data_IF_702454147563
#
_entry.id   IF_702454147563
#
_cell.length_a   1.000
_cell.length_b   1.000
_cell.length_c   1.000
_cell.angle_alpha   90.00
_cell.angle_beta   90.00
_cell.angle_gamma   90.00
#
_symmetry.space_group_name_H-M   'P 1'
#
loop_
_entity.id
_entity.type
_entity.pdbx_description
1 polymer ?
#
# COMPACT_ATOMS: atom_id res chain seq x y z
N UNK A 1 -32.13 62.16 33.48
CA UNK A 1 -31.13 61.52 34.50
C UNK A 1 -31.52 60.08 34.10
N UNK A 2 -31.05 59.46 33.60
CA UNK A 2 -29.88 58.04 33.71
C UNK A 2 -29.37 57.61 32.84
N UNK A 3 -28.13 57.39 32.54
CA UNK A 3 -27.21 56.88 31.66
C UNK A 3 -26.84 55.31 31.96
N UNK A 4 -27.13 54.18 30.77
CA UNK A 4 -26.28 53.21 31.29
C UNK A 4 -25.13 53.11 29.87
N UNK A 5 -24.74 53.00 30.76
CA UNK A 5 -23.32 52.26 29.41
C UNK A 5 -23.30 50.82 29.86
N UNK A 6 -23.24 50.18 28.65
CA UNK A 6 -23.10 48.74 28.01
C UNK A 6 -21.78 48.82 27.65
N UNK A 7 -20.71 47.89 28.53
CA UNK A 7 -18.97 47.99 28.49
C UNK A 7 -19.28 47.14 27.30
N UNK A 8 -19.05 46.76 26.35
CA UNK A 8 -18.72 45.34 25.31
C UNK A 8 -16.94 45.14 26.06
N UNK A 9 -17.27 43.96 26.56
CA UNK A 9 -15.43 43.44 26.47
C UNK A 9 -15.33 42.64 25.47
N UNK A 10 -14.65 42.98 24.79
CA UNK A 10 -13.83 42.52 23.24
C UNK A 10 -12.83 41.95 23.96
N UNK A 11 -13.17 40.39 24.49
CA UNK A 11 -12.00 39.50 24.91
C UNK A 11 -11.74 38.73 23.32
N UNK A 12 -10.52 39.17 22.33
CA UNK A 12 -9.75 38.37 21.45
C UNK A 12 -9.33 37.25 22.21
N UNK A 13 -9.89 36.15 21.91
CA UNK A 13 -9.06 34.90 22.51
C UNK A 13 -7.73 34.56 21.30
N UNK A 14 -6.93 34.59 21.38
CA UNK A 14 -5.54 34.04 20.86
C UNK A 14 -5.81 32.77 20.62
N UNK A 15 -6.40 31.99 19.92
CA UNK A 15 -6.20 30.79 19.66
C UNK A 15 -4.71 30.83 18.94
N UNK A 16 -3.82 30.17 19.70
CA UNK A 16 -2.63 29.51 19.30
C UNK A 16 -2.64 28.59 18.24
N UNK A 17 -2.96 28.45 17.11
CA UNK A 17 -3.44 27.51 16.46
C UNK A 17 -2.55 26.58 16.44
N UNK A 18 -2.13 25.32 17.29
CA UNK A 18 -1.11 24.21 16.72
C UNK A 18 -1.43 24.11 15.89
N UNK A 19 -0.53 24.48 14.42
CA UNK A 19 -0.30 23.42 13.17
C UNK A 19 0.53 22.11 13.74
N UNK A 20 -0.21 21.45 13.69
CA UNK A 20 0.26 19.73 14.20
C UNK A 20 0.84 19.41 12.59
N UNK A 21 1.34 19.65 12.54
CA UNK A 21 2.00 19.36 11.07
C UNK A 21 1.25 17.58 10.83
N UNK A 22 -0.09 17.63 10.80
CA UNK A 22 -0.09 16.36 9.90
C UNK A 22 0.51 16.41 8.77
N UNK A 23 1.59 15.78 8.62
CA UNK A 23 2.46 14.94 7.94
C UNK A 23 1.69 13.69 7.80
N UNK A 24 0.63 14.05 6.86
CA UNK A 24 -0.47 13.30 6.97
C UNK A 24 -0.35 11.89 6.05
N UNK A 25 -1.33 10.59 6.80
CA UNK A 25 -1.61 9.48 5.75
C UNK A 25 -1.48 9.64 4.41
N UNK A 26 -2.36 10.92 3.89
CA UNK A 26 -2.34 11.24 2.26
C UNK A 26 -0.94 11.26 2.02
N UNK A 27 -0.39 11.53 1.86
CA UNK A 27 1.42 11.05 1.78
C UNK A 27 1.99 9.95 1.01
N UNK A 28 1.27 8.91 1.75
CA UNK A 28 1.86 7.42 1.38
C UNK A 28 0.88 6.98 -0.18
N UNK A 29 -0.29 7.37 0.01
CA UNK A 29 -0.47 6.82 -1.17
C UNK A 29 -0.35 7.98 -2.99
N UNK A 30 -0.23 8.94 -2.47
CA UNK A 30 0.15 9.70 -3.51
C UNK A 30 2.01 9.52 -4.31
N UNK A 31 2.40 9.05 -3.04
CA UNK A 31 4.64 9.15 -2.72
C UNK A 31 4.02 7.57 -3.85
N UNK A 32 3.16 6.32 -3.73
CA UNK A 32 3.52 4.80 -3.97
C UNK A 32 2.36 4.99 -5.26
N UNK A 33 1.26 5.73 -5.38
CA UNK A 33 0.02 5.55 -6.83
C UNK A 33 0.73 6.69 -7.39
N UNK A 34 1.59 7.81 -7.69
CA UNK A 34 1.30 9.26 -8.06
C UNK A 34 0.10 9.65 -8.58
N UNK A 35 -1.04 9.42 -8.08
CA UNK A 35 -2.58 9.89 -7.59
C UNK A 35 -3.14 9.70 -6.78
N UNK A 36 -3.99 11.12 -6.75
CA UNK A 36 -5.13 11.04 -5.33
C UNK A 36 -6.54 10.64 -6.27
N UNK A 37 -6.54 11.08 -7.51
CA UNK A 37 -8.33 10.88 -7.92
C UNK A 37 -8.72 9.49 -9.07
N UNK A 38 -9.81 9.37 -9.27
CA UNK A 38 -10.53 8.57 -9.64
C UNK A 38 -11.12 8.76 -11.67
N UNK A 39 -10.51 7.92 -12.20
CA UNK A 39 -9.51 6.81 -12.40
C UNK A 39 -7.74 7.12 -11.81
N UNK A 40 -7.31 6.38 -11.16
CA UNK A 40 -5.99 6.28 -10.48
C UNK A 40 -5.32 5.46 -11.62
N UNK A 41 -3.72 6.05 -12.70
CA UNK A 41 -3.04 5.25 -13.35
C UNK A 41 -1.72 4.95 -12.42
N UNK A 42 -1.47 4.04 -11.34
CA UNK A 42 -0.40 3.93 -11.05
C UNK A 42 1.00 4.32 -12.01
N UNK A 43 2.03 5.33 -11.66
CA UNK A 43 3.35 4.77 -11.78
C UNK A 43 3.94 3.88 -11.73
N UNK A 44 5.04 4.22 -12.77
CA UNK A 44 5.89 2.97 -13.15
C UNK A 44 6.17 2.05 -11.69
N UNK A 45 6.87 2.50 -10.79
CA UNK A 45 7.13 2.28 -9.49
C UNK A 45 6.61 0.66 -9.28
N UNK A 46 5.54 1.40 -8.74
CA UNK A 46 3.90 0.84 -8.14
C UNK A 46 3.70 -0.51 -8.70
N UNK A 47 4.05 -0.90 -9.92
CA UNK A 47 4.00 -2.52 -10.43
C UNK A 47 4.93 -2.93 -10.08
N UNK A 48 6.28 -3.03 -9.76
CA UNK A 48 7.30 -3.66 -8.95
C UNK A 48 7.05 -4.52 -7.72
N UNK A 49 6.18 -3.87 -6.93
CA UNK A 49 6.17 -4.06 -5.68
C UNK A 49 6.72 -3.91 -4.52
N UNK A 50 6.62 -4.25 -3.58
CA UNK A 50 7.53 -3.67 -2.12
C UNK A 50 6.92 -4.51 -1.00
N UNK A 51 7.30 -3.40 0.12
CA UNK A 51 6.88 -3.90 1.42
C UNK A 51 5.10 -4.40 1.31
N UNK A 52 5.04 -5.48 1.37
CA UNK A 52 3.71 -5.75 1.75
C UNK A 52 2.70 -4.85 2.75
N UNK A 53 3.41 -4.33 3.83
CA UNK A 53 2.91 -3.49 5.13
C UNK A 53 2.51 -2.39 4.25
N UNK A 54 2.99 -1.55 3.23
CA UNK A 54 2.91 -0.07 2.54
C UNK A 54 1.73 -0.21 2.06
N UNK A 55 1.73 -1.60 1.11
CA UNK A 55 0.83 -1.29 -0.14
C UNK A 55 -0.56 -1.89 0.60
N UNK A 56 -0.78 -3.04 2.05
CA UNK A 56 -1.81 -2.87 2.46
C UNK A 56 -2.65 -1.28 3.25
N UNK A 57 -1.75 -0.67 3.55
CA UNK A 57 -2.00 0.79 3.55
C UNK A 57 -2.55 1.51 2.39
N UNK A 58 -1.78 1.49 1.84
CA UNK A 58 -2.68 2.19 0.39
C UNK A 58 -3.87 1.19 0.27
N UNK A 59 -4.13 -0.02 0.19
CA UNK A 59 -5.37 -0.64 0.28
C UNK A 59 -6.42 0.04 1.01
N UNK A 60 -6.17 0.53 1.90
CA UNK A 60 -7.16 0.86 3.35
C UNK A 60 -7.70 2.32 2.77
N UNK A 61 -6.66 3.33 2.33
CA UNK A 61 -6.45 4.36 1.69
C UNK A 61 -7.61 4.65 0.72
N UNK A 62 -7.03 3.66 -0.99
CA UNK A 62 -7.71 3.22 -1.61
C UNK A 62 -9.47 2.94 -1.67
N UNK A 63 -9.69 1.97 -1.02
CA UNK A 63 -10.71 2.30 -0.12
C UNK A 63 -11.82 3.18 0.68
N UNK A 64 -11.01 3.81 1.53
CA UNK A 64 -11.57 4.70 2.39
C UNK A 64 -11.84 5.76 1.41
N UNK A 65 -11.61 6.15 0.38
CA UNK A 65 -11.69 7.31 -0.78
C UNK A 65 -12.21 6.64 -2.01
N UNK A 66 -12.65 5.50 -2.18
CA UNK A 66 -13.17 5.28 -3.38
C UNK A 66 -12.37 5.03 -4.76
N UNK A 67 -11.40 5.27 -4.55
CA UNK A 67 -10.21 5.63 -5.76
C UNK A 67 -10.51 4.48 -6.56
N UNK A 68 -10.86 4.43 -8.02
CA UNK A 68 -10.83 3.01 -8.91
C UNK A 68 -9.20 3.53 -9.70
N UNK A 69 -8.37 1.71 -9.05
CA UNK A 69 -6.86 2.13 -10.03
C UNK A 69 -7.18 1.55 -10.63
N UNK A 70 -6.67 1.14 -11.98
CA UNK A 70 -6.51 0.95 -13.50
C UNK A 70 -5.33 0.38 -13.54
N UNK A 71 -5.28 -1.29 -13.29
CA UNK A 71 -3.50 -1.28 -13.45
C UNK A 71 -4.04 -2.04 -14.82
N UNK A 72 -2.91 -1.39 -16.06
CA UNK A 72 -2.79 -1.78 -17.36
C UNK A 72 -1.29 -2.26 -17.54
N UNK A 73 -0.27 -2.50 -16.49
CA UNK A 73 0.69 -2.97 -16.80
C UNK A 73 1.42 -4.03 -16.35
N UNK A 74 2.42 -5.27 -16.43
CA UNK A 74 2.43 -6.05 -15.33
C UNK A 74 2.64 -5.66 -14.22
N UNK A 75 1.94 -6.24 -12.77
CA UNK A 75 1.99 -6.30 -11.40
C UNK A 75 2.74 -7.58 -10.41
N UNK A 76 3.72 -6.85 -10.38
CA UNK A 76 4.60 -7.75 -9.32
C UNK A 76 4.17 -8.20 -7.85
N UNK A 77 4.59 -9.09 -7.00
CA UNK A 77 5.20 -8.51 -5.86
C UNK A 77 3.50 -8.53 -4.77
N UNK A 78 3.89 -7.41 -3.66
CA UNK A 78 3.08 -6.34 -3.59
C UNK A 78 1.64 -5.88 -4.11
N UNK A 79 2.22 -5.34 -5.34
CA UNK A 79 1.41 -4.67 -6.40
C UNK A 79 -0.08 -5.76 -6.80
N UNK A 80 0.70 -7.42 -6.73
CA UNK A 80 -0.71 -8.15 -6.90
C UNK A 80 -1.47 -8.29 -6.04
N UNK A 81 -1.06 -8.30 -4.70
CA UNK A 81 -1.47 -8.33 -3.51
C UNK A 81 -2.01 -7.09 -3.21
N UNK A 82 -1.87 -6.32 -3.40
CA UNK A 82 -2.59 -4.54 -3.50
C UNK A 82 -3.70 -4.76 -4.54
N UNK A 83 -3.52 -5.40 -5.90
CA UNK A 83 -4.82 -5.44 -6.64
C UNK A 83 -5.86 -5.94 -6.18
N UNK A 84 -5.74 -7.35 -5.34
CA UNK A 84 -6.63 -8.54 -4.81
C UNK A 84 -6.90 -8.12 -3.74
N UNK A 85 -6.28 -7.21 -2.91
CA UNK A 85 -6.97 -6.70 -1.54
C UNK A 85 -7.71 -5.31 -1.93
N UNK A 86 -7.73 -4.81 -3.15
CA UNK A 86 -8.77 -3.51 -3.44
C UNK A 86 -9.38 -4.01 -4.05
N UNK A 87 -9.39 -5.04 -4.79
CA UNK A 87 -10.36 -5.55 -5.71
C UNK A 87 -11.84 -5.12 -6.32
N UNK A 88 -12.49 -4.47 -5.13
CA UNK A 88 -14.00 -3.82 -5.57
C UNK A 88 -13.04 -2.33 -6.15
N UNK A 89 -12.31 -1.98 -6.19
CA UNK A 89 -11.87 -0.33 -6.50
C UNK A 89 -10.84 -0.62 -7.23
N UNK A 90 -10.22 -2.12 -8.09
CA UNK A 90 -9.21 -1.85 -8.90
C UNK A 90 -9.84 -2.39 -10.27
N UNK A 91 -9.64 -2.57 -11.39
CA UNK A 91 -10.08 -2.61 -12.67
C UNK A 91 -8.93 -2.99 -13.63
N UNK A 92 -9.00 -3.84 -14.31
CA UNK A 92 -7.66 -4.29 -15.48
C UNK A 92 -7.98 -3.82 -16.68
N UNK A 93 -6.67 -3.04 -17.16
CA UNK A 93 -6.87 -2.91 -18.82
C UNK A 93 -5.76 -4.75 -19.70
N UNK A 94 -6.29 -4.04 -20.78
CA UNK A 94 -5.27 -4.99 -21.73
C UNK A 94 -3.53 -4.42 -21.41
N UNK A 95 -2.96 -5.63 -21.31
CA UNK A 95 -1.35 -4.99 -20.92
C UNK A 95 -1.08 -5.67 -19.38
N UNK A 96 -2.67 -5.92 -18.75
CA UNK A 96 -2.20 -6.02 -17.11
C UNK A 96 -1.66 -7.85 -17.21
N UNK A 97 -1.14 -8.07 -16.00
CA UNK A 97 -0.31 -9.27 -16.08
C UNK A 97 -0.04 -9.20 -14.75
N UNK A 98 0.27 -10.39 -13.96
CA UNK A 98 0.03 -10.34 -12.18
C UNK A 98 1.47 -11.66 -12.18
N UNK A 99 2.28 -11.32 -11.26
CA UNK A 99 3.81 -12.25 -10.98
C UNK A 99 3.05 -12.17 -9.28
N UNK A 100 3.40 -13.55 -8.71
CA UNK A 100 2.87 -14.23 -8.01
C UNK A 100 4.41 -14.76 -7.27
N UNK A 101 4.70 -14.36 -6.15
CA UNK A 101 6.08 -15.47 -5.46
C UNK A 101 6.00 -15.31 -4.10
N UNK A 102 6.62 -16.08 -3.26
CA UNK A 102 6.30 -15.71 -1.81
C UNK A 102 7.81 -14.85 -1.23
N UNK A 103 6.55 -14.10 -0.04
CA UNK A 103 7.33 -13.09 0.63
C UNK A 103 8.24 -13.23 1.18
N UNK A 104 9.34 -12.77 1.56
CA UNK A 104 10.42 -12.74 2.93
C UNK A 104 9.97 -12.67 3.68
N UNK A 105 10.20 -13.52 5.47
CA UNK A 105 9.72 -12.89 6.12
C UNK A 105 11.14 -12.53 6.76
N UNK A 106 10.97 -10.87 7.58
CA UNK A 106 12.00 -10.43 7.73
C UNK A 106 11.32 -10.21 9.71
N UNK A 107 12.09 -10.97 10.70
CA UNK A 107 11.37 -10.23 12.09
C UNK A 107 12.04 -9.45 12.61
N UNK A 108 11.47 -8.55 13.36
CA UNK A 108 12.47 -7.70 14.26
C UNK A 108 12.89 -8.69 15.36
N UNK A 109 13.94 -8.03 15.68
CA UNK A 109 14.60 -8.72 17.63
C UNK A 109 13.54 -8.35 18.37
N UNK A 110 13.17 -9.02 19.15
CA UNK A 110 12.15 -8.60 20.11
C UNK A 110 12.26 -7.46 20.99
N UNK A 111 13.48 -7.42 20.97
CA UNK A 111 13.74 -5.76 21.73
C UNK A 111 13.37 -4.42 20.81
N UNK A 112 13.20 -4.58 19.80
CA UNK A 112 12.72 -3.50 18.91
C UNK A 112 11.21 -3.72 18.42
N UNK A 113 10.23 -4.74 18.96
CA UNK A 113 9.15 -4.71 18.24
C UNK A 113 7.97 -3.74 19.19
N UNK A 114 9.13 -3.34 20.37
CA UNK A 114 7.79 -2.45 21.25
C UNK A 114 8.32 -1.02 20.93
N UNK A 115 9.37 -0.75 19.69
CA UNK A 115 9.79 0.68 19.33
C UNK A 115 9.54 0.92 18.02
N UNK A 116 8.90 -0.46 17.20
CA UNK A 116 8.65 -0.13 15.63
C UNK A 116 7.38 0.27 15.95
N UNK A 117 7.33 1.32 16.02
CA UNK A 117 6.09 2.40 15.53
C UNK A 117 6.62 3.17 14.10
N UNK A 118 7.66 3.32 13.74
CA UNK A 118 8.16 4.03 12.53
C UNK A 118 8.42 3.33 11.46
N UNK A 119 7.43 3.48 10.36
CA UNK A 119 7.19 3.08 9.02
C UNK A 119 8.67 3.84 8.43
N UNK A 120 9.10 2.32 7.86
CA UNK A 120 10.00 2.01 6.51
C UNK A 120 10.13 3.21 5.88
N UNK A 121 11.20 3.82 5.39
CA UNK A 121 11.25 4.86 4.23
C UNK A 121 10.75 3.79 3.17
N UNK A 122 9.60 4.43 2.17
CA UNK A 122 8.72 3.90 1.10
C UNK A 122 10.77 3.72 0.19
N UNK A 123 11.35 4.78 -0.01
CA UNK A 123 12.50 4.44 -1.14
C UNK A 123 13.49 3.39 -0.29
N UNK A 124 13.62 2.74 0.79
CA UNK A 124 14.86 1.77 0.83
C UNK A 124 14.33 0.76 0.49
N UNK A 125 12.95 0.42 1.19
CA UNK A 125 11.74 -1.03 1.26
C UNK A 125 11.84 -1.14 -0.28
N UNK A 126 12.30 -0.96 -1.35
CA UNK A 126 11.99 -1.43 -2.85
C UNK A 126 13.08 -1.49 -3.83
N UNK A 127 14.40 -1.77 -2.92
CA UNK A 127 15.59 -1.74 -4.21
C UNK A 127 16.48 -3.16 -3.59
N UNK A 128 17.39 -3.02 -4.51
CA UNK A 128 18.84 -3.90 -4.05
C UNK A 128 19.39 -4.05 -2.65
N UNK A 129 19.10 -2.64 -2.06
CA UNK A 129 19.60 -2.65 -0.51
C UNK A 129 18.49 -2.62 0.73
N UNK A 130 17.61 -2.97 0.53
CA UNK A 130 16.29 -3.38 1.19
C UNK A 130 17.50 -4.29 2.15
N UNK A 131 17.57 -5.63 2.10
CA UNK A 131 18.20 -6.88 2.43
C UNK A 131 19.56 -6.39 3.52
N UNK A 132 20.26 -5.41 2.46
CA UNK A 132 21.34 -4.67 3.80
C UNK A 132 20.53 -3.56 4.78
N UNK A 133 19.54 -2.49 4.41
CA UNK A 133 19.12 -1.74 5.44
C UNK A 133 18.80 -2.79 6.98
N UNK A 134 17.97 -4.24 6.04
CA UNK A 134 17.55 -5.37 6.80
C UNK A 134 18.40 -6.02 8.19
N UNK A 135 19.25 -5.80 7.45
CA UNK A 135 20.63 -6.84 8.28
C UNK A 135 21.44 -5.57 9.25
N UNK A 136 21.73 -4.36 8.79
CA UNK A 136 22.31 -3.34 10.17
C UNK A 136 20.96 -3.07 10.43
N UNK A 137 19.79 -2.98 11.02
CA UNK A 137 18.91 -2.78 11.89
C UNK A 137 18.96 -4.18 12.49
N UNK A 138 19.38 -5.10 12.58
CA UNK A 138 19.21 -6.53 13.29
C UNK A 138 17.93 -7.31 12.62
N UNK A 139 17.19 -6.71 11.80
CA UNK A 139 16.24 -7.90 11.42
C UNK A 139 17.05 -9.40 10.64
N UNK A 140 16.15 -10.04 11.36
CA UNK A 140 16.27 -11.53 10.98
C UNK A 140 15.86 -12.41 9.86
N UNK A 141 16.53 -13.06 8.69
CA UNK A 141 15.33 -13.79 8.17
C UNK A 141 14.82 -15.42 8.36
N UNK A 142 13.42 -14.84 8.78
CA UNK A 142 12.70 -16.39 8.94
C UNK A 142 11.93 -17.06 8.30
N UNK A 143 12.73 -17.14 6.87
CA UNK A 143 12.07 -17.64 5.82
C UNK A 143 10.98 -17.21 5.07
N UNK A 144 10.08 -17.70 4.20
CA UNK A 144 8.91 -17.28 3.01
C UNK A 144 7.86 -17.69 3.51
N UNK A 145 6.99 -16.97 2.87
CA UNK A 145 5.61 -17.40 2.90
C UNK A 145 4.90 -16.91 1.99
N UNK A 146 3.55 -17.75 1.53
CA UNK A 146 2.60 -17.19 0.83
C UNK A 146 1.98 -15.74 1.47
N UNK A 147 1.67 -14.69 0.69
CA UNK A 147 1.03 -13.96 0.73
C UNK A 147 -0.09 -14.17 1.27
N UNK A 148 -1.41 -12.96 1.70
CA UNK A 148 -2.50 -13.59 2.18
C UNK A 148 -3.67 -13.32 0.74
N UNK A 149 -3.90 -13.87 -0.36
CA UNK A 149 -4.56 -13.42 -1.20
C UNK A 149 -6.17 -14.32 -1.17
N UNK A 150 -6.73 -13.60 -2.03
CA UNK A 150 -8.31 -13.84 -1.42
C UNK A 150 -8.17 -15.73 -2.27
N UNK A 151 -9.75 -16.35 -1.92
CA UNK A 151 -9.93 -17.62 -1.32
C UNK A 151 -9.19 -18.25 -3.19
N UNK A 152 -9.66 -17.39 -4.34
CA UNK A 152 -10.28 -17.59 -5.67
C UNK A 152 -8.68 -17.49 -5.97
N UNK A 153 -7.69 -16.46 -5.30
CA UNK A 153 -6.54 -16.18 -6.45
C UNK A 153 -5.51 -17.53 -5.21
N UNK A 154 -5.89 -17.74 -4.38
CA UNK A 154 -4.89 -18.88 -3.86
C UNK A 154 -5.06 -20.43 -4.71
N UNK A 155 -6.67 -20.67 -4.65
CA UNK A 155 -7.03 -21.71 -5.30
C UNK A 155 -6.20 -21.56 -6.28
N UNK A 156 -6.26 -20.54 -7.90
CA UNK A 156 -5.52 -20.70 -8.56
C UNK A 156 -3.87 -20.78 -8.45
N UNK A 157 -3.62 -20.52 -7.41
CA UNK A 157 -2.09 -20.69 -7.47
C UNK A 157 -1.94 -21.97 -6.50
N UNK A 158 -2.26 -22.44 -5.99
CA UNK A 158 -2.39 -23.98 -5.22
C UNK A 158 -2.69 -24.81 -6.24
N UNK A 159 -3.73 -24.93 -7.18
CA UNK A 159 -3.64 -25.53 -8.70
C UNK A 159 -2.07 -25.71 -9.62
N UNK A 160 -1.16 -24.78 -9.48
CA UNK A 160 -0.32 -24.54 -9.99
C UNK A 160 1.08 -24.80 -9.47
N UNK A 161 1.02 -25.71 -8.31
CA UNK A 161 2.25 -25.82 -6.62
C UNK A 161 2.20 -24.88 -6.22
N UNK A 162 1.33 -23.98 -6.10
CA UNK A 162 1.85 -22.86 -5.27
C UNK A 162 2.71 -21.60 -5.76
N UNK A 163 2.95 -20.85 -4.80
CA UNK A 163 3.60 -19.59 -4.93
C UNK A 163 5.21 -20.18 -5.15
N UNK A 164 5.97 -19.45 -6.16
CA UNK A 164 8.08 -20.06 -5.93
C UNK A 164 8.48 -18.83 -5.04
N UNK A 165 9.48 -19.58 -5.33
CA UNK A 165 10.66 -18.20 -3.84
C UNK A 165 11.56 -17.42 -5.28
N UNK A 166 11.59 -18.18 -5.93
CA UNK A 166 12.85 -17.09 -6.63
C UNK A 166 12.21 -16.64 -8.17
N UNK A 167 11.51 -17.40 -8.41
CA UNK A 167 10.56 -16.47 -9.92
C UNK A 167 9.05 -16.13 -9.48
N UNK A 168 8.72 -15.38 -10.59
CA UNK A 168 7.27 -15.53 -10.37
C UNK A 168 6.43 -16.32 -11.30
N UNK A 169 5.05 -16.51 -10.58
CA UNK A 169 4.13 -17.57 -11.49
C UNK A 169 3.32 -16.37 -11.85
N UNK A 170 3.22 -16.27 -13.28
CA UNK A 170 2.63 -15.40 -14.02
C UNK A 170 1.04 -15.82 -14.38
N UNK A 171 0.67 -14.47 -14.80
CA UNK A 171 -0.93 -14.84 -14.07
C UNK A 171 -1.27 -14.00 -15.53
N UNK A 172 -1.50 -14.36 -17.13
CA UNK A 172 -1.77 -13.31 -17.82
C UNK A 172 -2.82 -12.68 -17.92
N UNK A 173 -3.13 -11.67 -18.44
CA UNK A 173 -4.46 -10.88 -18.84
C UNK A 173 -5.63 -11.72 -18.75
N UNK A 174 -5.41 -12.72 -19.97
CA UNK A 174 -6.53 -13.61 -20.01
C UNK A 174 -7.11 -14.79 -19.25
N UNK A 175 -5.94 -14.60 -18.02
CA UNK A 175 -6.27 -15.55 -16.85
C UNK A 175 -6.74 -14.79 -15.86
N UNK A 176 -6.37 -13.18 -15.54
CA UNK A 176 -6.44 -12.12 -14.93
C UNK A 176 -7.84 -11.67 -15.19
N UNK A 177 -8.32 -11.61 -16.21
CA UNK A 177 -10.02 -11.20 -16.18
C UNK A 177 -11.11 -11.98 -15.53
N UNK A 178 -10.62 -13.45 -15.04
CA UNK A 178 -11.63 -14.29 -14.18
C UNK A 178 -11.70 -13.60 -12.83
N UNK A 179 -10.98 -13.11 -11.95
CA UNK A 179 -11.00 -12.59 -10.83
C UNK A 179 -10.94 -11.26 -10.41
N UNK A 180 -10.67 -10.52 -11.91
CA UNK A 180 -10.62 -8.65 -11.71
C UNK A 180 -11.32 -8.29 -12.31
N UNK A 181 -12.45 -7.29 -12.31
CA UNK A 181 -13.16 -6.92 -13.22
C UNK A 181 -12.49 -5.93 -14.68
N UNK A 182 -12.66 -5.85 -15.76
CA UNK A 182 -11.85 -4.82 -16.59
C UNK A 182 -12.69 -3.82 -16.56
N UNK A 183 -11.86 -2.77 -16.82
CA UNK A 183 -12.02 -1.49 -16.97
C UNK A 183 -12.82 -1.45 -18.16
N UNK A 184 -14.33 -0.32 -17.93
CA UNK A 184 -15.29 -0.06 -19.42
C UNK A 184 -14.48 1.26 -19.76
#
# INVERSE_FOLDING_TARGET
>A
MRNLYFVFSLLLGLSLGSKSAAIGTLGIVEDLLGCISSPCIPKKEFYAGGSIAVFLKVVAKVQERRITVVVSAPCYSACALFADKARPFVCIKQGASFGFHKSALWRLPKELESVAQEPMPIKESTGANAPLWFQNHGYRFNGYRDPEYSSDVKNYLDRRGGAPIEKFLMMSYKQAKKFWPVCQ
#
